data_IF_553273313267
#
_entry.id   IF_553273313267
#
_cell.length_a   1.000
_cell.length_b   1.000
_cell.length_c   1.000
_cell.angle_alpha   90.00
_cell.angle_beta   90.00
_cell.angle_gamma   90.00
#
_symmetry.space_group_name_H-M   'P 1'
#
loop_
_entity.id
_entity.type
_entity.pdbx_description
1 polymer ?
#
# COMPACT_ATOMS: atom_id res chain seq x y z
N UNK A 1 -7.71 5.52 -2.41
CA UNK A 1 -6.80 4.59 -4.11
C UNK A 1 -5.83 5.30 -4.90
N UNK A 2 -6.20 5.85 -5.72
CA UNK A 2 -5.42 6.79 -6.81
C UNK A 2 -3.79 7.34 -5.72
N UNK A 3 -3.49 7.74 -4.69
CA UNK A 3 -2.46 7.79 -4.23
C UNK A 3 -1.22 6.35 -4.30
N UNK A 4 -2.11 5.37 -3.64
CA UNK A 4 -1.50 4.07 -3.62
C UNK A 4 -1.08 3.93 -5.22
N UNK A 5 -1.81 3.91 -6.07
CA UNK A 5 -1.36 3.75 -7.58
C UNK A 5 -0.31 5.03 -8.34
N UNK A 6 -0.31 6.19 -7.63
CA UNK A 6 0.78 6.91 -7.87
C UNK A 6 1.63 6.60 -7.21
N UNK A 7 2.00 6.32 -5.68
CA UNK A 7 3.03 6.03 -5.27
C UNK A 7 3.90 4.79 -5.78
N UNK A 8 2.85 3.50 -6.20
CA UNK A 8 3.42 2.34 -6.41
C UNK A 8 4.38 2.63 -7.88
N UNK A 9 3.55 3.56 -8.79
CA UNK A 9 4.47 3.88 -10.14
C UNK A 9 5.94 4.34 -10.06
N UNK A 10 5.71 5.31 -8.75
CA UNK A 10 7.16 6.23 -8.59
C UNK A 10 8.24 5.63 -7.83
N UNK A 11 7.79 4.40 -7.28
CA UNK A 11 8.91 3.72 -6.42
C UNK A 11 9.43 2.68 -6.96
N UNK A 12 8.95 1.77 -7.99
CA UNK A 12 8.84 0.64 -9.19
C UNK A 12 9.46 1.00 -9.88
N UNK A 13 9.06 2.35 -10.46
CA UNK A 13 9.65 3.20 -11.83
C UNK A 13 8.64 2.40 -13.03
N UNK A 14 7.09 2.20 -12.60
CA UNK A 14 6.61 1.64 -13.41
C UNK A 14 4.95 2.47 -13.66
N UNK A 15 4.15 1.50 -15.18
CA UNK A 15 3.22 2.19 -15.60
C UNK A 15 2.31 1.43 -15.04
N UNK A 16 0.95 1.69 -14.72
CA UNK A 16 -0.23 0.71 -14.27
C UNK A 16 -1.37 1.24 -15.25
N UNK A 17 -1.81 0.58 -16.03
CA UNK A 17 -2.89 0.79 -16.24
C UNK A 17 -4.10 0.29 -15.57
N UNK A 18 -4.96 1.48 -15.43
CA UNK A 18 -6.25 1.15 -14.95
C UNK A 18 -7.36 1.95 -15.46
N UNK A 19 -8.70 1.98 -15.00
CA UNK A 19 -9.97 2.65 -15.76
C UNK A 19 -11.03 2.73 -13.72
N UNK A 20 -11.38 4.14 -14.15
CA UNK A 20 -12.29 4.09 -13.37
C UNK A 20 -13.61 2.90 -13.38
N UNK A 21 -14.23 2.52 -12.47
CA UNK A 21 -15.74 1.67 -12.85
C UNK A 21 -16.46 2.15 -11.18
N UNK A 22 -17.39 1.29 -11.43
CA UNK A 22 -18.25 2.10 -10.47
C UNK A 22 -18.09 1.38 -9.13
N UNK A 23 -18.76 1.67 -8.21
CA UNK A 23 -18.08 1.46 -6.78
C UNK A 23 -18.40 -0.26 -6.68
N UNK A 24 -17.53 -0.75 -5.57
CA UNK A 24 -17.28 -2.24 -5.31
C UNK A 24 -18.68 -2.07 -4.04
N UNK A 25 -19.88 -2.74 -4.10
CA UNK A 25 -20.74 -2.91 -3.06
C UNK A 25 -20.00 -3.50 -1.63
N UNK A 26 -20.52 -2.44 -0.28
CA UNK A 26 -19.69 -2.96 0.67
C UNK A 26 -18.60 -1.56 0.83
N UNK A 27 -18.14 -1.50 0.00
CA UNK A 27 -16.71 -0.06 0.45
C UNK A 27 -16.84 0.41 1.19
N UNK A 28 -16.70 1.23 2.36
CA UNK A 28 -16.66 2.25 2.95
C UNK A 28 -15.93 3.22 2.18
N UNK A 29 -15.87 4.66 2.51
CA UNK A 29 -15.25 5.73 1.79
C UNK A 29 -14.19 5.99 2.10
N UNK A 30 -13.43 5.68 3.61
CA UNK A 30 -12.63 6.14 3.69
C UNK A 30 -12.33 4.90 4.83
N UNK A 31 -10.90 4.29 5.36
CA UNK A 31 -10.80 3.89 6.68
C UNK A 31 -9.32 3.51 7.48
N UNK A 32 -8.63 4.22 8.82
CA UNK A 32 -7.54 4.02 8.94
C UNK A 32 -7.70 4.00 10.69
N UNK A 33 -6.68 3.43 11.10
CA UNK A 33 -6.59 3.53 12.82
C UNK A 33 -6.10 4.49 13.63
N UNK A 34 -6.64 4.52 14.45
CA UNK A 34 -6.08 5.36 15.52
C UNK A 34 -5.11 4.18 16.62
N UNK A 35 -3.62 4.64 16.35
CA UNK A 35 -2.75 3.95 16.78
C UNK A 35 -1.83 4.03 18.48
N UNK A 36 -2.39 5.15 18.72
CA UNK A 36 -1.96 5.78 20.44
C UNK A 36 -1.94 4.72 21.30
N UNK A 37 -3.03 4.02 21.35
CA UNK A 37 -3.03 2.77 22.61
C UNK A 37 -2.27 1.76 22.40
N UNK A 38 -2.35 1.27 21.12
CA UNK A 38 -1.09 -0.04 21.04
C UNK A 38 0.53 0.55 21.01
N UNK A 39 0.63 1.96 20.87
CA UNK A 39 1.67 2.83 20.86
C UNK A 39 2.29 2.87 22.54
N UNK A 40 1.45 3.40 22.97
CA UNK A 40 1.35 3.39 24.97
C UNK A 40 1.31 1.94 25.70
N UNK A 41 0.87 0.96 25.21
CA UNK A 41 0.33 0.12 26.21
C UNK A 41 1.81 -0.62 25.67
N UNK A 42 2.22 -1.22 24.63
CA UNK A 42 2.79 -1.93 23.50
C UNK A 42 4.28 -1.50 23.52
N UNK A 43 4.60 -0.40 23.47
CA UNK A 43 5.68 0.24 23.22
C UNK A 43 6.33 0.12 21.76
N UNK A 44 4.96 -0.37 20.75
CA UNK A 44 4.91 -1.05 18.94
C UNK A 44 4.99 0.29 18.71
N UNK A 45 5.84 0.77 17.89
CA UNK A 45 4.88 1.88 16.32
C UNK A 45 5.28 0.93 14.89
N UNK A 46 4.13 1.43 13.83
CA UNK A 46 5.14 1.31 12.47
C UNK A 46 5.93 2.42 12.01
N UNK A 47 7.06 1.53 11.94
CA UNK A 47 8.03 2.20 11.51
C UNK A 47 8.92 2.22 9.81
N UNK A 48 7.85 2.01 9.00
CA UNK A 48 7.74 1.61 7.16
C UNK A 48 6.93 2.87 7.05
N UNK A 49 6.95 3.67 6.23
CA UNK A 49 6.69 4.53 5.10
C UNK A 49 5.96 3.54 4.17
N UNK A 50 5.14 3.95 3.56
CA UNK A 50 4.19 3.77 2.16
C UNK A 50 4.85 3.34 1.19
N UNK A 51 6.02 4.15 1.21
CA UNK A 51 6.66 4.30 -0.27
C UNK A 51 7.78 3.01 0.04
N UNK A 52 8.32 2.51 1.35
CA UNK A 52 8.95 1.16 1.47
C UNK A 52 7.75 -0.02 1.14
N UNK A 53 7.16 0.18 1.52
CA UNK A 53 5.78 -0.85 1.66
C UNK A 53 5.68 -1.57 0.40
N UNK A 54 5.06 -0.18 -0.34
CA UNK A 54 4.86 -0.50 -1.65
C UNK A 54 6.26 -1.41 -2.48
N UNK A 55 7.50 -0.67 -2.08
CA UNK A 55 8.55 -1.36 -3.16
C UNK A 55 8.80 -2.69 -2.43
N UNK A 56 8.52 -2.94 -1.28
CA UNK A 56 9.35 -4.47 -0.74
C UNK A 56 7.85 -5.48 -1.10
N UNK A 57 6.78 -5.28 -1.37
CA UNK A 57 5.63 -5.66 -1.93
C UNK A 57 5.73 -6.00 -3.72
N UNK A 58 6.42 -5.36 -4.20
CA UNK A 58 6.71 -5.82 -5.65
C UNK A 58 8.36 -6.38 -5.80
N UNK A 59 8.95 -6.04 -5.10
CA UNK A 59 10.07 -6.75 -4.93
C UNK A 59 9.84 -8.42 -4.71
N UNK A 60 9.07 -8.47 -3.80
CA UNK A 60 8.05 -10.07 -3.27
C UNK A 60 7.83 -10.57 -4.66
N UNK A 61 6.74 -9.66 -5.28
CA UNK A 61 6.36 -10.15 -6.40
C UNK A 61 6.80 -10.96 -7.55
N UNK A 62 8.16 -9.78 -7.67
CA UNK A 62 8.90 -10.27 -8.70
C UNK A 62 9.72 -11.65 -8.66
N UNK A 63 9.76 -11.87 -6.96
CA UNK A 63 10.19 -13.00 -6.86
C UNK A 63 9.04 -14.22 -6.79
N UNK A 64 8.29 -13.81 -6.49
CA UNK A 64 7.09 -15.21 -6.79
C UNK A 64 7.13 -15.55 -8.33
N UNK A 65 6.98 -14.63 -8.98
CA UNK A 65 6.51 -14.38 -10.45
C UNK A 65 7.87 -14.65 -11.22
N UNK A 66 9.50 -14.66 -10.78
CA UNK A 66 10.58 -14.86 -11.31
C UNK A 66 10.53 -13.94 -12.23
N UNK A 67 9.94 -13.05 -11.86
CA UNK A 67 10.28 -11.70 -12.72
C UNK A 67 11.43 -10.86 -12.39
N UNK A 68 12.19 -11.15 -13.60
CA UNK A 68 13.83 -10.17 -13.75
C UNK A 68 13.57 -9.07 -13.65
#
# INVERSE_FOLDING_TARGET
>A
MLELVTTFEKVNDLKLPYKIVGRRPGDVPAVWADTAFANGVLGWKAERTLDENLRSAWMWEKHVRNIK
#
